data_IF_528854220692
#
_entry.id   IF_528854220692
#
_cell.length_a   1.000
_cell.length_b   1.000
_cell.length_c   1.000
_cell.angle_alpha   90.00
_cell.angle_beta   90.00
_cell.angle_gamma   90.00
#
_symmetry.space_group_name_H-M   'P 1'
#
loop_
_entity.id
_entity.type
_entity.pdbx_description
1 polymer ?
#
# COMPACT_ATOMS: atom_id res chain seq x y z
N UNK A 1 -36.55 57.95 31.69
CA UNK A 1 -37.15 56.28 32.19
C UNK A 1 -36.92 55.37 31.01
N UNK A 2 -35.79 54.33 31.64
CA UNK A 2 -35.73 53.28 31.02
C UNK A 2 -35.33 52.91 29.58
N UNK A 3 -34.01 52.39 29.18
CA UNK A 3 -33.70 51.14 29.40
C UNK A 3 -33.19 50.38 27.86
N UNK A 4 -32.15 49.79 27.74
CA UNK A 4 -31.22 48.64 27.68
C UNK A 4 -31.97 47.94 26.17
N UNK A 5 -31.00 47.45 25.02
CA UNK A 5 -30.53 46.20 24.90
C UNK A 5 -29.74 46.34 23.59
N UNK A 6 -28.51 45.82 23.59
CA UNK A 6 -27.50 44.85 23.41
C UNK A 6 -27.89 43.69 22.15
N UNK A 7 -26.88 43.53 21.25
CA UNK A 7 -26.22 42.67 20.66
C UNK A 7 -27.46 42.01 19.80
N UNK A 8 -26.44 40.88 18.80
CA UNK A 8 -25.64 40.61 18.39
C UNK A 8 -25.74 40.09 16.50
N UNK A 9 -24.71 39.79 15.99
CA UNK A 9 -24.75 38.79 14.72
C UNK A 9 -25.56 38.10 13.99
N UNK A 10 -25.60 38.14 12.87
CA UNK A 10 -25.00 36.92 12.33
C UNK A 10 -24.83 36.48 10.21
N UNK A 11 -24.02 36.43 10.09
CA UNK A 11 -23.26 36.35 9.03
C UNK A 11 -24.43 34.85 8.18
N UNK A 12 -24.20 35.09 6.96
CA UNK A 12 -24.89 33.46 6.05
C UNK A 12 -23.69 34.02 5.10
N UNK A 13 -22.47 33.87 5.25
CA UNK A 13 -21.58 33.41 4.46
C UNK A 13 -21.60 31.67 4.25
N UNK A 14 -22.38 31.42 2.38
CA UNK A 14 -22.00 29.91 2.02
C UNK A 14 -21.69 29.09 2.29
N UNK A 15 -22.36 28.14 3.00
CA UNK A 15 -22.10 26.68 3.27
C UNK A 15 -22.23 25.74 2.25
N UNK A 16 -20.78 26.13 1.67
CA UNK A 16 -20.33 24.77 0.67
C UNK A 16 -19.51 23.90 1.81
N UNK A 17 -20.27 22.75 2.22
CA UNK A 17 -20.06 22.05 2.78
C UNK A 17 -18.76 21.62 1.93
N UNK A 18 -17.22 21.68 2.69
CA UNK A 18 -16.23 21.57 2.48
C UNK A 18 -15.87 20.07 1.86
N UNK A 19 -16.31 19.44 0.72
CA UNK A 19 -16.15 18.25 0.66
C UNK A 19 -14.52 17.91 0.49
N UNK A 20 -14.08 17.25 1.22
CA UNK A 20 -12.91 16.74 1.07
C UNK A 20 -12.41 16.38 -0.16
N UNK A 21 -11.65 17.31 -1.21
CA UNK A 21 -10.89 16.71 -2.27
C UNK A 21 -10.78 15.58 -2.60
N UNK A 22 -11.06 14.92 -3.40
CA UNK A 22 -10.48 13.54 -3.98
C UNK A 22 -9.15 13.28 -3.23
N UNK A 23 -8.24 12.32 -2.99
CA UNK A 23 -7.48 11.94 -2.66
C UNK A 23 -6.01 12.18 -3.60
N UNK A 24 -6.71 12.02 -5.21
CA UNK A 24 -5.99 12.68 -6.17
C UNK A 24 -5.49 13.97 -6.32
N UNK A 25 -6.04 14.73 -6.31
CA UNK A 25 -6.42 15.71 -6.10
C UNK A 25 -5.51 16.72 -5.19
N UNK A 26 -5.49 15.78 -3.52
CA UNK A 26 -4.35 16.26 -2.51
C UNK A 26 -3.00 15.44 -2.70
N UNK A 27 -2.90 14.66 -3.68
CA UNK A 27 -1.50 14.65 -4.06
C UNK A 27 -1.12 15.34 -4.84
N UNK A 28 -1.97 15.89 -5.97
CA UNK A 28 -1.70 16.23 -7.19
C UNK A 28 -1.71 17.81 -6.57
N UNK A 29 -1.97 18.53 -5.20
CA UNK A 29 -1.82 19.60 -5.17
C UNK A 29 -1.05 19.87 -3.68
N UNK A 30 -0.57 18.66 -3.45
CA UNK A 30 0.84 19.06 -2.28
C UNK A 30 2.08 19.54 -2.32
N UNK A 31 2.77 19.72 -1.31
CA UNK A 31 3.96 20.16 -1.30
C UNK A 31 4.76 19.48 -1.69
N UNK A 32 5.99 19.37 -2.60
CA UNK A 32 6.53 18.77 -3.02
C UNK A 32 7.25 17.34 -1.98
N UNK A 33 7.67 17.35 -1.00
CA UNK A 33 8.05 16.98 0.25
C UNK A 33 6.85 15.89 0.55
N UNK A 34 5.54 16.50 1.08
CA UNK A 34 4.74 16.04 1.16
C UNK A 34 4.41 14.38 0.35
N UNK A 35 4.71 15.38 -1.00
CA UNK A 35 3.77 13.97 -2.21
C UNK A 35 4.86 12.89 -2.00
N UNK A 36 6.24 13.11 -2.06
CA UNK A 36 7.39 12.33 -1.75
C UNK A 36 7.12 11.34 -1.06
N UNK A 37 7.27 11.90 -0.09
CA UNK A 37 7.07 11.21 1.38
C UNK A 37 5.51 10.15 1.00
N UNK A 38 4.51 11.04 1.01
CA UNK A 38 3.29 10.08 0.72
C UNK A 38 3.72 8.74 -0.63
N UNK A 39 4.24 8.83 -1.70
CA UNK A 39 5.02 8.04 -2.36
C UNK A 39 5.64 7.33 -2.04
N UNK A 40 6.90 7.76 -1.00
CA UNK A 40 7.88 6.56 -0.65
C UNK A 40 7.54 5.27 0.48
N UNK A 41 5.91 5.53 0.79
CA UNK A 41 5.24 5.12 1.98
C UNK A 41 4.49 3.65 0.74
N UNK A 42 4.53 4.11 -0.69
CA UNK A 42 4.06 3.08 -1.35
C UNK A 42 4.64 2.43 -2.23
N UNK A 43 6.57 2.54 -2.54
CA UNK A 43 7.36 2.13 -2.44
C UNK A 43 8.71 2.74 -2.10
N UNK A 44 9.68 1.79 -0.96
CA UNK A 44 10.83 2.40 -0.73
C UNK A 44 11.59 3.23 -1.34
N UNK A 45 11.34 3.11 -3.21
CA UNK A 45 12.50 3.38 -3.61
C UNK A 45 12.62 4.80 -3.83
N UNK A 46 13.31 5.83 -2.91
CA UNK A 46 13.71 7.45 -3.66
C UNK A 46 13.33 7.48 -5.06
N UNK A 47 13.82 7.12 -5.64
CA UNK A 47 13.98 7.71 -7.21
C UNK A 47 12.39 7.60 -7.86
N UNK A 48 12.03 6.45 -7.23
CA UNK A 48 10.84 5.87 -7.63
C UNK A 48 9.39 7.13 -7.20
N UNK A 49 9.55 7.45 -6.03
CA UNK A 49 8.67 8.46 -5.78
C UNK A 49 9.16 9.76 -6.22
N UNK A 50 10.57 10.36 -6.13
CA UNK A 50 10.70 11.84 -6.36
C UNK A 50 9.72 11.94 -8.03
N UNK A 51 10.31 10.10 -8.88
CA UNK A 51 9.85 10.99 -10.12
C UNK A 51 8.51 10.47 -10.25
N UNK A 52 7.50 9.79 -9.60
CA UNK A 52 5.86 10.17 -9.54
C UNK A 52 5.99 11.82 -8.65
N UNK A 53 6.24 12.25 -8.00
CA UNK A 53 6.35 13.42 -7.67
C UNK A 53 6.53 14.59 -8.88
N UNK A 54 7.46 14.54 -9.40
CA UNK A 54 7.87 15.31 -10.48
C UNK A 54 6.68 15.27 -11.67
N UNK A 55 6.13 14.28 -11.75
CA UNK A 55 5.36 14.40 -13.08
C UNK A 55 3.94 14.58 -12.86
N UNK A 56 3.08 15.37 -11.99
CA UNK A 56 2.02 15.43 -11.21
C UNK A 56 1.80 17.30 -11.86
N UNK A 57 0.42 17.15 -12.00
CA UNK A 57 -0.63 16.67 -11.93
C UNK A 57 -0.98 15.47 -12.70
N UNK A 58 -1.53 14.65 -12.27
CA UNK A 58 -2.19 13.53 -12.59
C UNK A 58 -3.67 13.88 -13.04
N UNK A 59 -3.93 13.61 -14.32
CA UNK A 59 -5.59 13.38 -14.66
C UNK A 59 -6.66 12.44 -13.95
N UNK A 60 -6.24 11.48 -13.98
CA UNK A 60 -7.10 10.77 -13.79
C UNK A 60 -6.31 9.10 -12.29
N UNK A 61 -6.70 8.69 -11.97
CA UNK A 61 -6.09 7.23 -11.15
C UNK A 61 -5.44 5.94 -12.23
N UNK A 62 -6.02 5.93 -13.59
CA UNK A 62 -5.17 5.22 -14.58
C UNK A 62 -3.58 5.90 -15.09
N UNK A 63 -3.70 7.06 -15.20
CA UNK A 63 -2.35 7.72 -15.26
C UNK A 63 -1.31 7.95 -14.46
N UNK A 64 -1.57 7.70 -12.79
CA UNK A 64 -1.12 7.39 -11.82
C UNK A 64 -0.55 6.36 -11.76
N UNK A 65 -1.47 5.23 -12.13
CA UNK A 65 -1.00 4.13 -12.21
C UNK A 65 0.11 3.22 -13.24
N UNK A 66 -0.24 4.03 -14.37
CA UNK A 66 0.76 3.65 -15.36
C UNK A 66 1.66 4.28 -15.27
N UNK A 67 2.07 5.67 -14.76
CA UNK A 67 3.34 5.99 -13.87
C UNK A 67 4.09 5.54 -13.09
N UNK A 68 3.49 4.90 -12.62
CA UNK A 68 4.02 4.36 -11.05
C UNK A 68 4.72 2.62 -11.80
N UNK A 69 4.07 2.32 -12.78
CA UNK A 69 4.45 0.99 -13.41
C UNK A 69 5.44 1.28 -14.06
N UNK A 70 5.47 2.59 -15.14
CA UNK A 70 6.75 3.17 -16.28
C UNK A 70 8.21 3.01 -14.47
N UNK A 71 7.87 3.78 -14.06
CA UNK A 71 8.84 4.23 -12.79
C UNK A 71 9.38 2.86 -12.11
N UNK A 72 8.56 1.72 -11.91
CA UNK A 72 8.93 0.24 -11.86
C UNK A 72 9.96 0.11 -12.76
N UNK A 73 9.31 0.02 -14.21
CA UNK A 73 10.52 -0.75 -14.68
C UNK A 73 11.51 -0.12 -15.09
N UNK A 74 11.69 1.12 -14.51
CA UNK A 74 13.22 2.13 -14.78
C UNK A 74 14.15 1.51 -13.55
N UNK A 75 13.78 0.79 -12.49
CA UNK A 75 14.79 0.65 -11.03
C UNK A 75 15.41 0.10 -11.48
N UNK A 76 17.04 0.81 -10.72
CA UNK A 76 17.89 -0.16 -11.12
C UNK A 76 17.98 -1.12 -9.77
N UNK A 77 19.07 -2.50 -9.79
CA UNK A 77 19.28 -2.99 -9.23
C UNK A 77 19.83 -2.09 -7.33
N UNK A 78 19.89 -1.41 -7.50
CA UNK A 78 20.17 -0.39 -5.87
C UNK A 78 19.10 0.17 -5.48
N UNK A 79 18.24 0.07 -6.46
CA UNK A 79 16.45 1.27 -6.56
C UNK A 79 15.88 0.49 -5.85
N UNK A 80 15.87 -1.17 -6.17
CA UNK A 80 14.88 -2.50 -6.22
C UNK A 80 15.73 -2.93 -4.57
N UNK A 81 17.02 -2.66 -4.11
CA UNK A 81 17.22 -3.19 -2.84
C UNK A 81 16.90 -1.80 -2.12
N UNK A 82 17.41 -0.74 -2.09
CA UNK A 82 16.21 0.05 -1.50
C UNK A 82 14.58 -0.07 -0.88
N UNK A 83 14.64 0.03 -2.07
CA UNK A 83 12.41 -0.53 -1.63
C UNK A 83 12.29 -1.85 -0.91
N UNK A 84 13.17 -2.64 -1.18
CA UNK A 84 12.44 -3.99 -0.60
C UNK A 84 13.53 -4.19 0.96
N UNK A 85 14.26 -3.30 1.33
CA UNK A 85 14.63 -3.33 2.52
C UNK A 85 13.44 -2.10 3.45
N UNK A 86 12.73 -1.04 2.83
CA UNK A 86 11.65 -1.14 3.63
C UNK A 86 10.53 -1.82 3.88
N UNK A 87 10.65 -3.41 2.51
CA UNK A 87 9.45 -3.74 3.22
C UNK A 87 9.63 -4.71 4.39
N UNK A 88 8.50 -5.13 4.92
CA UNK A 88 8.19 -5.83 6.32
C UNK A 88 7.50 -6.99 6.06
N UNK A 89 8.33 -8.25 6.89
CA UNK A 89 7.61 -9.65 6.72
C UNK A 89 6.78 -9.82 7.54
N UNK A 90 6.47 -8.85 8.11
CA UNK A 90 5.03 -8.76 9.07
C UNK A 90 3.99 -8.98 8.41
N UNK A 91 3.46 -8.27 7.29
CA UNK A 91 2.22 -8.13 6.47
C UNK A 91 1.82 -9.35 5.90
N UNK A 92 2.24 -10.57 5.93
CA UNK A 92 1.40 -11.82 6.00
C UNK A 92 0.56 -12.14 6.89
N UNK A 93 -0.76 -11.44 7.44
CA UNK A 93 -1.55 -11.91 8.45
C UNK A 93 -1.60 -13.43 8.44
N UNK A 94 -0.77 -13.96 9.15
CA UNK A 94 -1.15 -15.80 9.49
C UNK A 94 -2.77 -15.50 10.05
N UNK A 95 -3.46 -16.57 10.07
CA UNK A 95 -4.33 -16.82 11.22
C UNK A 95 -3.44 -17.06 12.53
N UNK A 96 -4.71 -16.61 13.57
CA UNK A 96 -4.32 -16.78 15.06
C UNK A 96 -3.63 -17.90 15.69
N UNK A 97 -2.43 -17.81 16.00
CA UNK A 97 -1.34 -19.58 16.41
C UNK A 97 -2.19 -20.33 17.19
N UNK A 98 -3.86 -20.26 17.29
CA UNK A 98 -4.75 -20.95 18.69
C UNK A 98 -4.29 -22.13 18.68
N UNK A 99 -3.53 -23.05 17.78
CA UNK A 99 -3.58 -24.31 18.07
C UNK A 99 -1.37 -24.84 17.91
N UNK A 100 -1.55 -26.28 18.21
CA UNK A 100 -0.26 -26.87 17.46
C UNK A 100 0.02 -26.63 16.37
N UNK A 101 -1.08 -26.84 15.89
CA UNK A 101 -0.81 -27.29 14.24
C UNK A 101 -0.45 -25.91 14.18
N UNK A 102 -0.79 -24.77 13.88
CA UNK A 102 -1.01 -23.08 13.30
C UNK A 102 0.40 -22.91 14.04
N UNK A 103 0.60 -23.19 15.35
CA UNK A 103 2.48 -22.81 15.81
C UNK A 103 3.25 -23.73 15.28
N UNK A 104 3.25 -24.83 14.66
CA UNK A 104 4.10 -25.49 13.33
C UNK A 104 4.01 -25.00 11.77
N UNK A 105 2.60 -24.39 11.66
CA UNK A 105 3.10 -23.75 10.33
C UNK A 105 3.21 -22.31 10.24
N UNK A 106 3.38 -21.61 11.52
CA UNK A 106 3.83 -20.14 11.73
C UNK A 106 5.66 -20.21 11.87
N UNK A 107 6.08 -21.72 12.65
CA UNK A 107 7.40 -21.94 12.62
C UNK A 107 7.80 -22.11 11.23
N UNK A 108 7.23 -23.02 10.38
CA UNK A 108 7.62 -23.84 9.29
C UNK A 108 7.49 -22.07 8.10
N UNK A 109 6.96 -21.38 7.95
CA UNK A 109 6.91 -20.30 7.13
C UNK A 109 8.14 -19.20 7.60
N UNK A 110 8.07 -19.13 8.67
CA UNK A 110 9.51 -17.90 9.46
C UNK A 110 10.67 -18.93 8.63
N UNK A 111 11.01 -20.14 8.82
CA UNK A 111 12.15 -20.96 8.35
C UNK A 111 12.25 -20.32 7.16
N UNK A 112 11.04 -20.64 5.84
CA UNK A 112 10.93 -20.40 4.68
C UNK A 112 11.59 -19.21 4.49
N UNK A 113 10.77 -18.11 5.33
CA UNK A 113 11.53 -16.79 5.07
C UNK A 113 13.13 -16.38 5.37
N UNK A 114 13.36 -16.92 6.54
CA UNK A 114 14.60 -16.97 6.67
C UNK A 114 16.04 -17.75 5.79
N UNK A 115 15.03 -18.72 5.22
CA UNK A 115 15.86 -19.78 3.88
C UNK A 115 16.02 -18.70 2.58
N UNK A 116 15.26 -17.73 2.49
CA UNK A 116 14.80 -17.25 1.24
C UNK A 116 15.69 -15.97 1.56
N UNK A 117 15.86 -15.66 2.41
CA UNK A 117 16.95 -13.79 2.80
C UNK A 117 18.12 -14.40 3.07
N UNK A 118 18.30 -16.09 3.32
CA UNK A 118 19.57 -16.51 2.98
C UNK A 118 20.35 -16.55 1.68
N UNK A 119 19.29 -17.26 0.97
CA UNK A 119 19.87 -17.83 -0.30
C UNK A 119 19.60 -15.99 -1.55
N UNK A 120 18.68 -15.52 -1.40
CA UNK A 120 18.68 -14.10 -2.38
C UNK A 120 19.38 -12.30 -1.72
N UNK A 121 19.12 -12.54 -0.02
CA UNK A 121 19.52 -11.36 0.18
C UNK A 121 19.25 -10.24 0.01
N UNK A 122 17.46 -10.45 0.43
CA UNK A 122 16.07 -9.84 0.29
C UNK A 122 14.78 -10.29 0.84
N UNK A 123 13.79 -9.91 1.42
CA UNK A 123 13.13 -9.78 1.92
C UNK A 123 12.20 -10.91 0.72
N UNK A 124 11.28 -11.65 1.49
CA UNK A 124 10.34 -12.43 0.31
C UNK A 124 9.17 -11.20 0.05
N UNK A 125 8.82 -10.74 -0.97
CA UNK A 125 7.69 -9.83 -1.18
C UNK A 125 6.90 -10.60 -2.68
N UNK A 126 5.23 -10.43 -2.25
CA UNK A 126 4.64 -11.20 -3.27
C UNK A 126 3.33 -9.91 -3.02
N UNK A 127 2.82 -9.57 -4.02
CA UNK A 127 1.57 -9.17 -4.21
C UNK A 127 0.02 -10.05 -3.96
N UNK A 128 -0.83 -9.75 -2.83
CA UNK A 128 -2.01 -10.44 -2.30
C UNK A 128 -3.07 -9.96 -2.62
N UNK A 129 -2.78 -8.35 -3.61
CA UNK A 129 -3.98 -7.77 -3.96
C UNK A 129 -4.91 -8.59 -4.79
N UNK A 130 -6.08 -8.25 -4.39
CA UNK A 130 -7.77 -9.35 -5.72
C UNK A 130 -7.75 -10.58 -5.31
N UNK A 131 -7.00 -11.21 -4.32
CA UNK A 131 -7.60 -12.61 -3.72
C UNK A 131 -8.01 -12.55 -2.70
N UNK A 132 -9.11 -13.40 -2.98
CA UNK A 132 -9.87 -13.60 -1.61
C UNK A 132 -8.98 -14.17 -0.32
N UNK A 133 -9.35 -13.77 0.83
CA UNK A 133 -8.89 -13.62 2.38
C UNK A 133 -8.06 -15.21 2.50
N UNK A 134 -9.25 -16.16 2.00
CA UNK A 134 -9.26 -17.67 2.06
C UNK A 134 -8.02 -18.32 1.15
N UNK A 135 -7.56 -17.48 0.08
CA UNK A 135 -6.83 -17.63 -0.88
C UNK A 135 -5.27 -17.31 -1.08
N UNK A 136 -5.05 -16.28 -0.12
CA UNK A 136 -3.89 -15.53 0.43
C UNK A 136 -2.70 -16.42 0.99
N UNK A 137 -3.37 -17.24 1.95
CA UNK A 137 -1.97 -18.37 2.72
C UNK A 137 -1.86 -19.26 1.63
N UNK A 138 -2.62 -19.61 0.87
CA UNK A 138 -1.99 -20.96 -0.14
C UNK A 138 -1.16 -20.14 -1.41
N UNK A 139 -1.48 -18.81 -1.97
CA UNK A 139 -0.70 -18.31 -2.92
C UNK A 139 0.60 -18.74 -2.01
N UNK A 140 0.66 -17.46 -0.38
CA UNK A 140 2.02 -17.20 -0.03
C UNK A 140 2.54 -18.03 -0.06
N UNK A 141 2.28 -19.42 -0.14
CA UNK A 141 2.97 -20.59 0.10
C UNK A 141 3.59 -21.54 -0.51
N UNK A 142 2.61 -21.49 -1.49
CA UNK A 142 3.13 -22.04 -3.15
C UNK A 142 4.07 -20.86 -3.55
N UNK A 143 3.40 -19.59 -3.56
CA UNK A 143 4.98 -18.06 -4.18
C UNK A 143 6.14 -18.49 -3.48
N UNK A 144 6.46 -18.83 -1.88
CA UNK A 144 7.84 -18.89 -1.05
C UNK A 144 8.66 -20.53 -1.81
N UNK A 145 7.65 -20.99 -1.51
CA UNK A 145 8.06 -22.85 -2.22
C UNK A 145 8.18 -22.42 -3.64
N UNK A 146 8.02 -22.33 -4.30
CA UNK A 146 8.33 -22.08 -5.93
C UNK A 146 9.63 -21.08 -6.23
N UNK A 147 9.68 -19.79 -5.67
CA UNK A 147 10.14 -19.03 -5.51
C UNK A 147 12.14 -19.55 -4.79
N UNK A 148 12.15 -20.21 -4.19
CA UNK A 148 13.11 -20.82 -3.91
C UNK A 148 14.03 -21.60 -4.36
N UNK A 149 12.88 -22.55 -5.60
CA UNK A 149 13.66 -23.32 -6.02
C UNK A 149 14.42 -22.09 -7.38
N UNK A 150 14.06 -20.73 -7.58
CA UNK A 150 14.62 -19.97 -8.19
C UNK A 150 16.24 -19.82 -8.72
N UNK A 151 16.14 -19.48 -10.36
CA UNK A 151 18.23 -19.00 -10.46
C UNK A 151 17.75 -17.09 -9.91
N UNK A 152 18.81 -16.34 -9.18
CA UNK A 152 18.95 -15.40 -8.68
C UNK A 152 18.78 -14.08 -9.63
N UNK A 153 19.20 -14.11 -10.79
CA UNK A 153 18.58 -13.49 -11.82
C UNK A 153 16.73 -13.31 -12.13
N UNK A 154 16.12 -14.59 -12.33
CA UNK A 154 14.88 -14.85 -12.35
C UNK A 154 13.89 -14.34 -10.96
N UNK A 155 14.69 -14.61 -10.10
CA UNK A 155 14.15 -14.17 -8.94
C UNK A 155 14.06 -12.53 -8.28
N UNK A 156 15.04 -12.41 -8.76
CA UNK A 156 15.30 -10.55 -9.05
C UNK A 156 14.09 -9.96 -10.01
N UNK A 157 13.63 -10.82 -11.34
CA UNK A 157 12.30 -10.03 -12.27
C UNK A 157 11.06 -10.55 -11.38
N UNK A 158 11.20 -11.78 -10.68
CA UNK A 158 10.02 -11.58 -10.12
C UNK A 158 9.66 -10.65 -9.23
N UNK A 159 10.50 -10.44 -8.19
CA UNK A 159 10.53 -9.30 -7.28
C UNK A 159 10.37 -7.97 -7.66
N UNK A 160 10.67 -7.72 -8.92
CA UNK A 160 10.62 -6.64 -9.41
C UNK A 160 8.93 -6.03 -9.75
N UNK A 161 8.76 -7.61 -10.10
CA UNK A 161 7.32 -7.49 -10.60
C UNK A 161 6.16 -7.66 -9.70
N UNK A 162 6.08 -8.35 -8.59
CA UNK A 162 5.47 -8.28 -7.18
C UNK A 162 5.76 -7.01 -6.63
N UNK A 163 7.40 -6.28 -6.77
CA UNK A 163 6.84 -4.68 -5.97
C UNK A 163 6.28 -3.71 -6.76
N UNK A 164 6.43 -3.86 -7.58
CA UNK A 164 5.27 -2.94 -8.93
C UNK A 164 3.30 -3.26 -8.44
N UNK A 165 3.38 -4.32 -8.34
CA UNK A 165 2.15 -4.86 -7.79
C UNK A 165 1.63 -4.04 -6.36
N UNK A 166 2.80 -4.69 -5.32
CA UNK A 166 2.37 -3.85 -4.57
C UNK A 166 2.28 -2.56 -3.85
N UNK A 167 3.45 -1.95 -5.14
CA UNK A 167 3.33 -0.51 -4.98
C UNK A 167 1.77 -0.22 -6.07
N UNK A 168 1.45 -0.46 -6.78
CA UNK A 168 0.06 -0.10 -7.31
C UNK A 168 -0.83 -0.13 -6.56
N UNK A 169 -1.14 -1.50 -6.01
CA UNK A 169 -2.16 -1.62 -5.19
C UNK A 169 -2.16 -0.49 -3.94
N UNK A 170 -0.82 0.39 -3.37
CA UNK A 170 -0.54 1.16 -1.67
C UNK A 170 -0.90 2.33 -3.21
N UNK A 171 -1.01 2.63 -4.24
CA UNK A 171 -1.10 3.87 -5.23
C UNK A 171 -2.75 3.56 -4.58
N UNK A 172 -3.12 2.63 -5.25
CA UNK A 172 -4.63 2.47 -5.07
C UNK A 172 -5.30 3.49 -3.57
N UNK A 173 -4.63 2.24 -2.52
CA UNK A 173 -5.26 2.78 -1.33
C UNK A 173 -5.00 4.36 -0.79
N UNK A 174 -3.99 4.88 -1.65
CA UNK A 174 -3.33 6.09 -1.08
C UNK A 174 -4.28 7.36 -1.82
N UNK A 175 -4.56 7.09 -3.07
CA UNK A 175 -5.98 7.99 -3.28
C UNK A 175 -7.68 7.48 -3.69
N UNK A 176 -7.71 6.55 -3.66
CA UNK A 176 -8.78 5.99 -3.10
C UNK A 176 -10.13 7.09 -2.31
N UNK A 177 -11.21 6.96 -2.42
CA UNK A 177 -11.92 7.59 -1.49
C UNK A 177 -11.94 6.47 -0.42
N UNK A 178 -12.00 6.85 0.94
CA UNK A 178 -12.62 6.08 1.80
C UNK A 178 -14.67 6.14 1.64
N UNK A 179 -14.95 5.79 0.30
CA UNK A 179 -16.34 5.24 0.79
C UNK A 179 -16.49 4.48 1.89
N UNK A 180 -17.20 4.40 2.83
CA UNK A 180 -17.38 3.96 3.66
C UNK A 180 -18.03 2.36 3.35
N UNK A 181 -17.59 1.67 4.20
CA UNK A 181 -18.38 0.16 3.83
C UNK A 181 -19.24 0.13 3.97
N UNK A 182 -20.19 -0.74 3.34
CA UNK A 182 -21.60 -1.01 3.26
C UNK A 182 -21.79 -1.59 4.60
N UNK A 183 -22.77 -0.43 5.97
CA UNK A 183 -23.06 -1.45 6.86
C UNK A 183 -23.98 -2.73 6.39
N UNK A 184 -23.33 -3.73 7.01
CA UNK A 184 -23.89 -4.94 6.84
C UNK A 184 -25.34 -4.40 7.90
N UNK A 185 -26.40 -4.66 7.28
CA UNK A 185 -27.27 -4.45 8.61
C UNK A 185 -27.49 -5.90 9.49
N UNK A 186 -27.17 -5.69 10.72
CA UNK A 186 -27.53 -6.34 11.71
C UNK A 186 -27.76 -8.02 11.62
N UNK A 187 -26.89 -8.44 12.45
CA UNK A 187 -27.28 -9.88 13.01
C UNK A 187 -27.44 -9.29 14.56
N UNK A 188 -28.75 -8.96 14.51
CA UNK A 188 -29.47 -9.81 16.18
C UNK A 188 -29.25 -10.43 16.74
N UNK A 189 -28.61 -10.88 17.68
CA UNK A 189 -28.57 -12.36 18.87
C UNK A 189 -29.48 -12.10 19.92
N UNK A 190 -30.53 -12.50 19.82
CA UNK A 190 -31.50 -12.64 21.15
C UNK A 190 -32.95 -12.63 20.55
#
# INVERSE_FOLDING_TARGET
>A
MRASCVSEESTLSRSRSRAAAPRLDRLNTAPADAAEAALLACCGSRRWARLIAAHRPYPDLEALLAAGDEASYDLTPADLDEALADESVVGHELPPADSLGSLAAHTALQAAHDAYERRFGHVFVICLDGLRPEERLDRLLTGIRDRLGNERERERDNTAEELRRIARGRLVRLTGNRSRSPEVPGFRIA
#
